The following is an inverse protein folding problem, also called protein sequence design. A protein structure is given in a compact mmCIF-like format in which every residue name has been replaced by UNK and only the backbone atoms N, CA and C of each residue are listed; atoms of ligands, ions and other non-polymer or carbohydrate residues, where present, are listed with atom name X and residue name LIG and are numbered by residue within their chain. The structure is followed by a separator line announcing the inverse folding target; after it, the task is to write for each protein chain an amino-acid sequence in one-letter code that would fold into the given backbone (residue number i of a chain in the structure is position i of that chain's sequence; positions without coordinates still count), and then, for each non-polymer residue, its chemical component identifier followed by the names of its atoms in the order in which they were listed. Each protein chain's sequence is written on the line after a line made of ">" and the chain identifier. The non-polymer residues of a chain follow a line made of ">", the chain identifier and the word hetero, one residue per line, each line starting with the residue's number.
data_IF_404396439295
#
_entry.id   IF_404396439295
#
_cell.length_a   1.000
_cell.length_b   1.000
_cell.length_c   1.000
_cell.angle_alpha   90.00
_cell.angle_beta   90.00
_cell.angle_gamma   90.00
#
_symmetry.space_group_name_H-M   'P 1'
#
loop_
_entity.id
_entity.type
_entity.pdbx_description
1 polymer ?
#
# COMPACT_ATOMS: atom_id res chain seq x y z
N UNK A 1 25.55 -11.22 10.64
CA UNK A 1 24.86 -12.15 9.62
C UNK A 1 24.53 -11.72 8.38
N UNK A 2 24.85 -11.27 6.93
CA UNK A 2 24.50 -10.18 6.12
C UNK A 2 22.86 -10.80 5.46
N UNK A 3 21.79 -9.71 6.12
CA UNK A 3 20.38 -10.35 5.59
C UNK A 3 20.51 -9.62 3.62
N UNK A 4 21.22 -10.58 2.89
CA UNK A 4 20.51 -10.32 1.88
C UNK A 4 18.92 -9.39 1.49
N UNK A 5 19.10 -7.98 1.28
CA UNK A 5 17.82 -7.56 1.23
C UNK A 5 17.09 -8.39 -0.28
N UNK A 6 15.90 -7.75 -0.25
CA UNK A 6 14.90 -8.19 -1.38
C UNK A 6 15.42 -7.17 -2.62
N UNK A 7 15.32 -7.77 -3.79
CA UNK A 7 15.45 -6.78 -4.73
C UNK A 7 13.93 -5.56 -4.79
N UNK A 8 14.44 -4.53 -5.36
CA UNK A 8 13.19 -3.85 -5.50
C UNK A 8 12.19 -4.17 -6.97
N UNK A 9 11.59 -5.36 -7.24
CA UNK A 9 10.42 -5.65 -8.39
C UNK A 9 9.55 -4.74 -9.02
N UNK A 10 8.75 -4.34 -9.95
CA UNK A 10 7.51 -4.10 -10.43
C UNK A 10 6.51 -4.87 -10.22
N UNK A 11 5.77 -5.33 -9.04
CA UNK A 11 4.90 -6.44 -8.96
C UNK A 11 3.92 -5.79 -8.68
N UNK A 12 2.44 -5.61 -9.23
CA UNK A 12 1.15 -5.64 -8.76
C UNK A 12 0.56 -6.08 -7.42
N UNK A 13 1.21 -7.34 -7.14
CA UNK A 13 0.85 -8.03 -5.91
C UNK A 13 1.53 -7.32 -4.73
N UNK A 14 2.57 -6.20 -5.00
CA UNK A 14 3.16 -5.90 -3.73
C UNK A 14 2.52 -4.59 -3.63
N UNK A 15 1.38 -3.99 -4.36
CA UNK A 15 0.45 -2.52 -4.36
C UNK A 15 -0.36 -3.25 -2.78
N UNK A 16 -0.06 -2.32 -1.39
CA UNK A 16 -0.59 -2.93 -0.47
C UNK A 16 -2.74 -1.89 -1.15
N UNK A 17 -3.27 -2.77 0.11
CA UNK A 17 -4.53 -2.22 -0.06
C UNK A 17 -4.44 -0.98 0.28
N UNK A 18 -4.15 -0.32 0.59
CA UNK A 18 -4.42 1.45 0.64
C UNK A 18 -3.54 2.35 -0.20
N UNK A 19 -2.92 1.56 -1.00
CA UNK A 19 -2.09 2.15 -2.39
C UNK A 19 -0.57 2.29 -2.02
N UNK A 20 -0.54 1.97 -0.68
CA UNK A 20 1.47 1.95 -0.97
C UNK A 20 2.16 0.99 -1.23
N UNK A 21 3.78 1.12 -2.00
CA UNK A 21 3.99 0.36 -2.54
C UNK A 21 5.09 -0.60 -1.41
N UNK A 22 4.63 -1.89 -1.33
CA UNK A 22 5.04 -2.85 -0.22
C UNK A 22 6.66 -3.03 -0.98
N UNK A 23 6.88 -2.86 -2.42
CA UNK A 23 8.05 -3.89 -3.32
C UNK A 23 8.97 -2.84 -2.80
N UNK A 24 8.91 -1.76 -1.90
CA UNK A 24 10.02 -0.09 -2.02
C UNK A 24 9.68 -0.40 0.13
N UNK A 25 9.41 -1.28 0.51
CA UNK A 25 8.90 -0.83 1.83
C UNK A 25 10.28 -1.89 2.59
N UNK A 26 11.16 -1.13 3.55
CA UNK A 26 12.44 -1.42 3.74
C UNK A 26 12.11 -2.61 5.20
N UNK A 27 10.94 -2.95 5.51
CA UNK A 27 10.40 -4.09 6.08
C UNK A 27 10.19 -5.51 5.52
N UNK A 28 9.51 -4.99 4.16
CA UNK A 28 9.21 -6.09 3.27
C UNK A 28 11.01 -6.43 2.53
N UNK A 29 11.63 -5.75 2.19
CA UNK A 29 12.58 -6.05 1.48
C UNK A 29 13.63 -6.73 2.33
N UNK A 30 13.95 -6.54 4.12
CA UNK A 30 14.84 -6.91 4.94
C UNK A 30 13.89 -8.05 5.69
N UNK A 31 13.04 -9.05 4.82
CA UNK A 31 12.21 -10.00 5.02
C UNK A 31 11.43 -10.08 6.38
N UNK A 32 11.67 -8.93 6.94
CA UNK A 32 10.61 -8.86 8.37
C UNK A 32 9.21 -8.54 8.11
N UNK A 33 8.79 -7.80 7.25
CA UNK A 33 7.22 -8.32 6.47
C UNK A 33 6.63 -8.75 5.30
N UNK A 34 5.84 -9.75 5.22
CA UNK A 34 5.42 -10.44 4.51
C UNK A 34 5.05 -9.59 2.93
N UNK A 35 4.17 -8.51 3.02
CA UNK A 35 3.47 -7.64 2.54
C UNK A 35 1.84 -7.83 2.62
N UNK A 36 1.31 -6.57 2.41
CA UNK A 36 -0.21 -5.76 2.85
C UNK A 36 -1.13 -7.19 2.75
N UNK A 37 -1.35 -7.71 1.91
CA UNK A 37 -1.96 -8.78 1.19
C UNK A 37 -1.71 -10.24 2.46
N UNK A 38 -0.58 -10.81 2.18
CA UNK A 38 -0.18 -12.00 3.49
C UNK A 38 0.27 -11.68 5.06
N UNK A 39 -0.02 -9.85 5.14
CA UNK A 39 0.00 -10.07 6.44
C UNK A 39 -1.53 -10.06 7.27
N UNK A 40 -1.21 -10.78 7.96
CA UNK A 40 -1.91 -11.86 8.71
C UNK A 40 -2.20 -11.42 10.40
N UNK A 41 -1.06 -10.82 10.74
CA UNK A 41 -0.69 -10.03 11.70
C UNK A 41 -1.35 -8.77 12.06
N UNK A 42 -2.00 -7.97 10.60
CA UNK A 42 -2.36 -6.31 10.55
C UNK A 42 -3.99 -6.96 10.55
N UNK A 43 -4.71 -7.53 11.25
CA UNK A 43 -5.53 -7.22 11.93
C UNK A 43 -6.70 -6.22 12.62
N UNK A 44 -5.91 -5.53 12.91
CA UNK A 44 -6.39 -4.02 13.58
C UNK A 44 -6.75 -3.33 12.10
N UNK A 45 -5.95 -3.39 11.00
CA UNK A 45 -6.17 -2.13 9.75
C UNK A 45 -7.39 -2.70 9.24
N UNK A 46 -8.37 -1.36 9.73
CA UNK A 46 -9.45 -1.61 8.92
C UNK A 46 -9.46 -1.87 7.64
N UNK A 47 -8.91 -1.08 6.34
CA UNK A 47 -8.63 -1.14 5.37
C UNK A 47 -8.66 -2.63 4.25
N UNK A 48 -7.72 -3.30 5.75
CA UNK A 48 -6.91 -4.93 4.92
C UNK A 48 -8.40 -5.91 5.23
N UNK A 49 -8.31 -5.44 6.39
CA UNK A 49 -10.01 -6.29 6.20
C UNK A 49 -11.03 -5.77 5.51
N UNK A 50 -11.85 -4.61 5.24
CA UNK A 50 -12.51 -4.07 4.70
C UNK A 50 -12.45 -4.51 2.93
N UNK A 51 -10.92 -4.68 2.28
CA UNK A 51 -10.56 -4.97 1.17
C UNK A 51 -10.81 -6.67 0.85
N UNK A 52 -10.07 -7.46 2.27
CA UNK A 52 -10.48 -8.66 2.16
C UNK A 52 -12.34 -9.43 2.05
N UNK A 53 -12.98 -8.49 3.01
CA UNK A 53 -14.75 -9.04 2.85
C UNK A 53 -14.94 -8.59 1.37
N UNK A 54 -14.64 -7.49 0.73
CA UNK A 54 -14.54 -6.97 -0.33
C UNK A 54 -14.53 -8.00 -1.65
N UNK A 55 -13.38 -8.86 -1.17
CA UNK A 55 -12.74 -9.07 -2.12
C UNK A 55 -11.79 -8.19 -3.44
N UNK A 56 -11.55 -7.22 -3.01
CA UNK A 56 -11.27 -5.83 -3.83
C UNK A 56 -9.24 -6.16 -3.66
N UNK A 57 -8.42 -5.86 -5.25
CA UNK A 57 -6.92 -5.49 -5.22
C UNK A 57 -6.48 -4.74 -3.66
N UNK A 58 -7.21 -3.11 -4.32
CA UNK A 58 -7.21 -2.28 -3.31
C UNK A 58 -8.05 -1.27 -3.69
N UNK A 59 -8.15 -0.05 -2.27
CA UNK A 59 -9.10 0.88 -2.23
C UNK A 59 -9.88 1.80 -3.64
N UNK A 60 -8.69 1.71 -4.64
CA UNK A 60 -8.61 2.26 -6.20
C UNK A 60 -9.93 1.47 -6.69
N UNK A 61 -10.54 0.26 -6.24
CA UNK A 61 -11.32 -0.36 -7.11
C UNK A 61 -12.17 -0.36 -6.15
N UNK A 62 -12.60 0.26 -5.35
CA UNK A 62 -13.64 0.40 -4.43
C UNK A 62 -14.81 1.09 -4.98
N UNK A 63 -16.13 0.52 -4.96
CA UNK A 63 -17.04 1.67 -5.62
C UNK A 63 -18.13 2.16 -4.54
N UNK A 64 -18.11 1.64 -3.28
CA UNK A 64 -19.06 2.39 -2.45
C UNK A 64 -18.72 3.73 -1.87
N UNK A 65 -17.60 3.89 -1.84
CA UNK A 65 -17.54 5.33 -1.65
C UNK A 65 -15.94 6.06 -2.27
N UNK A 66 -15.71 6.95 -2.15
CA UNK A 66 -14.20 7.71 -2.37
C UNK A 66 -13.66 7.28 -1.36
N UNK A 67 -12.18 6.89 -1.88
CA UNK A 67 -11.15 6.78 -0.59
C UNK A 67 -11.14 8.29 -0.03
N UNK A 68 -11.40 9.43 -0.27
CA UNK A 68 -11.03 10.99 0.37
C UNK A 68 -12.12 11.22 1.35
N UNK A 69 -13.48 10.07 1.36
CA UNK A 69 -14.55 10.43 2.21
C UNK A 69 -14.77 8.99 2.97
N UNK A 70 -14.23 8.29 2.60
CA UNK A 70 -14.20 6.73 3.15
C UNK A 70 -13.98 6.71 4.49
N UNK A 71 -14.61 6.53 5.91
CA UNK A 71 -14.48 5.78 7.10
C UNK A 71 -12.95 5.52 7.15
N UNK A 72 -13.58 3.93 6.93
CA UNK A 72 -12.68 2.91 6.88
C UNK A 72 -11.33 3.30 6.47
N UNK A 73 -11.18 3.76 5.53
CA UNK A 73 -10.08 4.42 4.77
C UNK A 73 -8.85 5.29 5.62
N UNK A 74 -10.10 6.44 6.02
CA UNK A 74 -8.91 7.71 7.03
C UNK A 74 -9.02 7.38 8.44
N UNK A 75 -9.72 6.15 8.70
CA UNK A 75 -9.64 5.99 10.47
C UNK A 75 -8.04 5.83 10.67
N UNK A 76 -7.91 6.49 12.27
CA UNK A 76 -6.99 6.88 12.91
C UNK A 76 -6.17 5.67 12.87
N UNK A 77 -6.43 4.58 13.06
CA UNK A 77 -5.43 3.47 13.18
C UNK A 77 -5.09 2.65 11.65
N UNK A 78 -5.25 2.86 10.82
CA UNK A 78 -4.67 2.58 9.89
C UNK A 78 -3.43 3.98 9.15
N UNK A 79 -3.51 4.46 10.12
CA UNK A 79 -2.03 5.47 10.17
C UNK A 79 -1.23 5.06 10.85
N UNK A 80 -1.23 4.21 11.56
CA UNK A 80 0.41 3.72 12.38
C UNK A 80 1.26 2.72 11.64
N UNK A 81 0.74 2.45 10.48
CA UNK A 81 1.71 2.16 9.32
C UNK A 81 2.25 3.27 8.52
N UNK A 82 1.38 4.53 8.45
CA UNK A 82 2.09 5.52 7.81
C UNK A 82 2.75 6.79 8.51
N UNK A 83 2.40 6.62 9.90
CA UNK A 83 2.88 7.62 10.96
C UNK A 83 4.73 8.19 10.84
N UNK A 84 5.07 7.01 9.98
CA UNK A 84 6.59 6.56 10.03
C UNK A 84 7.74 7.52 8.69
N UNK A 85 6.68 7.94 7.80
CA UNK A 85 6.94 8.00 6.09
C UNK A 85 6.18 9.39 5.70
N UNK A 86 6.07 10.44 5.99
CA UNK A 86 4.71 11.61 5.44
C UNK A 86 4.29 10.78 4.51
N UNK A 87 3.76 9.65 4.31
CA UNK A 87 2.71 9.06 3.34
C UNK A 87 1.65 9.87 2.54
N UNK A 88 1.20 9.70 1.38
CA UNK A 88 0.27 10.44 1.08
C UNK A 88 -0.76 9.32 0.54
N UNK A 89 -1.18 8.36 0.71
CA UNK A 89 -1.76 7.21 0.47
C UNK A 89 -3.02 7.74 -0.44
N UNK A 90 -3.46 8.81 -0.47
CA UNK A 90 -4.59 9.38 -1.00
C UNK A 90 -4.39 9.39 -2.91
N UNK A 91 -3.10 10.57 -2.55
CA UNK A 91 -2.71 10.58 -4.15
C UNK A 91 -1.67 8.87 -5.00
N UNK A 92 -1.67 7.89 -3.62
CA UNK A 92 -1.29 6.88 -4.55
C UNK A 92 -2.21 6.21 -4.93
N UNK A 93 -3.91 6.68 -4.54
CA UNK A 93 -4.63 6.17 -4.59
C UNK A 93 -5.31 6.36 -6.04
N UNK A 94 -4.89 7.71 -6.14
CA UNK A 94 -5.41 8.77 -7.38
C UNK A 94 -4.49 8.18 -7.76
N UNK A 95 -3.36 7.97 -8.23
CA UNK A 95 -2.16 7.40 -9.19
C UNK A 95 -2.87 6.29 -9.83
N UNK A 96 -3.15 5.36 -8.78
CA UNK A 96 -3.55 3.58 -9.26
C UNK A 96 -5.14 3.78 -9.90
N UNK A 97 -5.56 4.73 -9.70
CA UNK A 97 -6.94 5.01 -10.79
C UNK A 97 -6.58 5.78 -11.69
N UNK A 98 -5.64 6.74 -11.71
CA UNK A 98 -5.42 7.69 -13.36
C UNK A 98 -3.92 6.49 -14.29
N UNK A 99 -3.51 5.76 -13.56
CA UNK A 99 -2.65 5.21 -14.54
C UNK A 99 -2.83 3.48 -14.62
N UNK A 100 -3.56 2.96 -13.42
CA UNK A 100 -3.26 1.76 -13.63
C UNK A 100 -2.16 0.87 -12.51
N UNK A 101 -2.68 -0.12 -12.26
CA UNK A 101 -1.71 -0.74 -11.37
C UNK A 101 -0.71 -1.34 -11.69
N UNK A 102 -0.04 -1.58 -13.00
CA UNK A 102 1.05 -2.02 -13.63
C UNK A 102 2.09 -0.67 -13.64
N UNK A 103 1.06 0.70 -14.39
CA UNK A 103 2.17 1.59 -14.56
C UNK A 103 2.79 2.29 -13.35
N UNK A 104 1.58 2.07 -12.20
CA UNK A 104 2.39 2.38 -10.59
C UNK A 104 2.88 1.41 -9.94
N UNK A 105 3.44 -0.08 -10.39
CA UNK A 105 4.14 -0.47 -9.71
C UNK A 105 5.07 -0.42 -10.51
N UNK A 106 5.83 0.04 -12.12
CA UNK A 106 6.71 0.38 -12.49
C UNK A 106 7.48 1.64 -11.90
N UNK A 107 6.96 2.79 -11.56
CA UNK A 107 6.89 4.14 -11.27
C UNK A 107 7.72 3.96 -9.48
N UNK A 108 6.84 3.34 -8.99
CA UNK A 108 6.87 3.13 -7.72
C UNK A 108 8.29 1.87 -7.43
N UNK A 109 8.54 1.48 -8.23
CA UNK A 109 9.59 0.91 -8.15
C UNK A 109 11.06 1.04 -8.95
N UNK A 110 10.80 2.17 -10.01
CA UNK A 110 12.27 2.96 -10.49
C UNK A 110 12.35 3.54 -9.64
N UNK A 111 11.32 4.34 -9.00
CA UNK A 111 11.59 5.45 -8.22
C UNK A 111 12.31 5.01 -6.81
N UNK A 112 12.20 3.70 -6.32
CA UNK A 112 12.54 2.86 -5.21
C UNK A 112 11.38 3.98 -4.06
N UNK A 113 10.39 4.38 -4.76
CA UNK A 113 9.40 4.54 -3.60
C UNK A 113 8.24 3.94 -3.18
N UNK A 114 7.89 3.96 -1.57
CA UNK A 114 6.88 3.24 -0.70
C UNK A 114 5.46 3.55 -1.02
N UNK A 115 5.43 5.32 -1.20
CA UNK A 115 4.64 6.08 -1.48
C UNK A 115 4.96 7.26 -2.16
N UNK A 116 4.04 8.06 -2.47
CA UNK A 116 4.17 9.30 -2.82
C UNK A 116 4.77 10.25 -1.45
N UNK A 117 4.64 11.36 -1.53
CA UNK A 117 5.29 12.07 -0.31
C UNK A 117 4.34 13.14 -0.49
N UNK A 118 4.00 13.53 0.86
CA UNK A 118 3.01 14.85 0.59
C UNK A 118 3.82 15.99 0.92
N UNK A 119 3.29 17.22 -0.14
CA UNK A 119 4.20 18.41 -0.02
C UNK A 119 4.29 19.26 0.97
#
# INVERSE_FOLDING_TARGET
>A
MNQTRKEIVADTNLIAYCGLYCGACPSYLKGKCPGCHENARASWCSVRSCNLEQQLASCADCTQSSHRTCKKYNNFMSKMVGFILRSDRAACIDNINSMGYTAFAVDMAGSKRQTIRRK
#
